data_IF_899183851825
#
_entry.id   IF_899183851825
#
_cell.length_a   1.000
_cell.length_b   1.000
_cell.length_c   1.000
_cell.angle_alpha   90.00
_cell.angle_beta   90.00
_cell.angle_gamma   90.00
#
_symmetry.space_group_name_H-M   'P 1'
#
loop_
_entity.id
_entity.type
_entity.pdbx_description
1 polymer ?
#
# COMPACT_ATOMS: atom_id res chain seq x y z
N UNK A 1 -0.62 -8.05 -12.45
CA UNK A 1 0.65 -7.95 -11.13
C UNK A 1 1.38 -6.33 -10.90
N UNK A 2 2.08 -6.65 -12.03
CA UNK A 2 3.22 -5.32 -12.17
C UNK A 2 2.46 -4.05 -12.34
N UNK A 3 1.70 -3.65 -13.01
CA UNK A 3 0.93 -2.47 -12.74
C UNK A 3 0.53 -2.15 -11.31
N UNK A 4 -0.37 -3.27 -10.33
CA UNK A 4 -0.76 -2.90 -8.86
C UNK A 4 0.82 -2.42 -8.32
N UNK A 5 2.14 -3.28 -8.14
CA UNK A 5 2.92 -2.69 -7.79
C UNK A 5 3.64 -1.29 -7.71
N UNK A 6 3.43 -0.85 -9.54
CA UNK A 6 4.03 0.02 -9.63
C UNK A 6 2.80 1.43 -8.97
N UNK A 7 1.77 1.03 -9.34
CA UNK A 7 0.75 1.98 -8.75
C UNK A 7 1.03 2.47 -6.77
N UNK A 8 1.18 1.08 -6.10
CA UNK A 8 1.63 1.11 -4.50
C UNK A 8 2.27 1.95 -4.82
N UNK A 9 3.77 1.22 -5.08
CA UNK A 9 5.13 2.50 -4.98
C UNK A 9 4.86 4.09 -5.79
N UNK A 10 3.71 4.50 -6.60
CA UNK A 10 3.82 5.73 -6.84
C UNK A 10 3.09 6.55 -5.44
N UNK A 11 1.82 5.76 -4.58
CA UNK A 11 1.09 6.52 -3.41
C UNK A 11 2.04 6.22 -2.28
N UNK A 12 2.95 5.27 -2.41
CA UNK A 12 3.75 5.28 -0.83
C UNK A 12 4.69 6.74 -1.44
N UNK A 13 5.58 6.88 -3.12
CA UNK A 13 6.05 7.92 -2.74
C UNK A 13 5.47 9.29 -2.92
N UNK A 14 4.18 9.38 -2.61
CA UNK A 14 3.30 10.42 -2.19
C UNK A 14 2.83 10.77 -1.02
N UNK A 15 2.84 9.53 -0.33
CA UNK A 15 2.93 9.88 1.17
C UNK A 15 4.28 9.85 1.60
N UNK A 16 5.49 9.51 1.36
CA UNK A 16 6.57 9.39 2.03
C UNK A 16 7.78 10.17 1.37
N UNK A 17 7.89 11.42 1.05
CA UNK A 17 8.77 12.38 -0.49
C UNK A 17 10.12 11.99 0.33
N UNK A 18 10.29 11.87 1.43
CA UNK A 18 11.68 11.83 1.61
C UNK A 18 12.22 10.52 1.82
N UNK A 19 11.11 9.53 1.64
CA UNK A 19 11.38 7.67 1.38
C UNK A 19 11.51 7.39 -0.07
N UNK A 20 11.60 8.53 -0.89
CA UNK A 20 11.21 8.57 -2.57
C UNK A 20 12.53 7.38 -2.90
N UNK A 21 13.99 8.35 -2.39
CA UNK A 21 14.89 6.95 -3.02
C UNK A 21 15.00 6.01 -3.08
N UNK A 22 14.91 5.45 -1.21
CA UNK A 22 15.23 4.55 -0.92
C UNK A 22 13.82 3.54 -1.47
N UNK A 23 12.65 3.60 -1.25
CA UNK A 23 11.59 2.90 -2.11
C UNK A 23 12.48 2.93 -4.08
N UNK A 24 12.35 3.64 -4.60
CA UNK A 24 13.22 3.62 -6.06
C UNK A 24 14.30 2.58 -5.84
N UNK A 25 15.28 2.49 -5.30
CA UNK A 25 16.56 2.04 -5.33
C UNK A 25 15.77 0.36 -4.76
N UNK A 26 15.69 0.05 -4.27
CA UNK A 26 15.06 -1.34 -3.65
C UNK A 26 13.91 -2.22 -4.71
N UNK A 27 13.11 -1.13 -5.03
CA UNK A 27 11.69 -1.63 -5.82
C UNK A 27 12.15 -2.74 -6.93
N UNK A 28 13.30 -2.40 -7.46
CA UNK A 28 13.62 -3.10 -8.46
C UNK A 28 14.50 -4.50 -8.36
N UNK A 29 14.84 -4.72 -6.93
CA UNK A 29 16.19 -5.94 -6.60
C UNK A 29 15.11 -6.15 -5.24
N UNK A 30 14.64 -5.85 -4.54
CA UNK A 30 13.52 -6.65 -3.77
C UNK A 30 12.11 -6.93 -4.47
N UNK A 31 11.90 -8.21 -4.29
CA UNK A 31 10.78 -9.22 -4.97
C UNK A 31 9.72 -8.63 -4.00
N UNK A 32 10.30 -8.88 -2.59
CA UNK A 32 9.17 -8.83 -1.55
C UNK A 32 8.70 -7.45 -1.32
N UNK A 33 9.64 -6.32 -1.45
CA UNK A 33 9.18 -4.83 -1.34
C UNK A 33 8.14 -4.85 -2.55
N UNK A 34 8.36 -5.30 -3.83
CA UNK A 34 7.57 -5.10 -5.08
C UNK A 34 6.20 -5.40 -4.67
N UNK A 35 6.15 -7.03 -3.66
CA UNK A 35 4.74 -7.61 -3.47
C UNK A 35 4.19 -6.96 -2.50
N UNK A 36 4.79 -6.29 -1.57
CA UNK A 36 4.22 -5.27 -0.12
C UNK A 36 3.92 -4.08 -0.86
N UNK A 37 4.16 -3.15 -1.96
CA UNK A 37 3.49 -1.92 -2.72
C UNK A 37 2.44 -2.95 -3.49
N UNK A 38 2.14 -3.59 -4.27
CA UNK A 38 1.09 -4.49 -4.58
C UNK A 38 -0.42 -4.88 -3.24
N UNK A 39 0.42 -4.93 -2.39
CA UNK A 39 -0.54 -5.20 -1.11
C UNK A 39 -1.00 -4.10 -0.38
N UNK A 40 -0.31 -2.88 -0.63
CA UNK A 40 -0.73 -1.36 0.08
C UNK A 40 -1.29 -1.06 -1.26
N UNK A 41 -1.19 -1.38 -2.63
CA UNK A 41 -2.37 -0.46 -3.24
C UNK A 41 -3.74 -1.49 -3.36
N UNK A 42 -3.49 -2.69 -3.33
CA UNK A 42 -5.43 -3.55 -3.10
C UNK A 42 -5.47 -3.35 -1.97
N UNK A 43 -4.77 -3.04 -0.64
CA UNK A 43 -5.78 -2.30 0.81
C UNK A 43 -6.30 -0.69 -0.08
N UNK A 44 -5.52 -0.31 -0.30
CA UNK A 44 -6.31 1.30 -0.51
C UNK A 44 -7.31 1.22 -1.80
N UNK A 45 -7.70 0.31 -2.44
CA UNK A 45 -8.66 0.25 -3.25
C UNK A 45 -10.08 -0.79 -2.69
N UNK A 46 -9.22 -1.39 -1.64
CA UNK A 46 -10.08 -1.65 -1.00
C UNK A 46 -11.49 -1.06 -0.22
N UNK A 47 -9.75 -0.54 0.97
CA UNK A 47 -10.52 0.53 1.77
C UNK A 47 -11.30 1.74 0.87
N UNK A 48 -11.02 1.84 0.06
CA UNK A 48 -11.81 3.29 -1.05
C UNK A 48 -12.99 2.56 -1.20
N UNK A 49 -13.54 1.39 -1.92
CA UNK A 49 -14.47 0.49 -2.28
C UNK A 49 -15.54 0.54 -1.05
N UNK A 50 -14.83 0.42 -0.17
CA UNK A 50 -15.91 -0.06 0.88
C UNK A 50 -16.21 1.57 1.76
N UNK A 51 -15.64 2.35 1.69
CA UNK A 51 -16.01 3.88 2.40
C UNK A 51 -17.16 4.23 1.60
N UNK A 52 -17.26 3.50 0.44
CA UNK A 52 -18.63 4.26 -1.05
C UNK A 52 -19.51 3.27 -1.21
N UNK A 53 -19.52 1.96 -0.46
CA UNK A 53 -20.32 1.07 -0.40
C UNK A 53 -21.52 1.37 1.01
N UNK A 54 -22.91 1.30 0.00
CA UNK A 54 -23.87 1.37 0.64
C UNK A 54 -24.19 -0.13 1.66
N UNK A 55 -23.62 -1.10 2.02
CA UNK A 55 -23.35 -1.90 2.44
C UNK A 55 -23.71 -1.12 4.56
N UNK A 56 -24.64 -1.87 4.94
CA UNK A 56 -23.99 -1.53 6.47
C UNK A 56 -22.71 -2.07 7.04
N UNK A 57 -22.22 -3.08 6.58
CA UNK A 57 -20.54 -3.61 7.06
C UNK A 57 -19.43 -2.77 6.70
N UNK A 58 -19.88 -1.38 5.56
CA UNK A 58 -18.85 -0.76 4.74
C UNK A 58 -17.95 -0.22 5.54
N UNK A 59 -18.07 0.30 6.70
CA UNK A 59 -17.37 1.10 7.95
C UNK A 59 -16.54 0.33 8.29
N UNK A 60 -16.99 -0.82 8.71
CA UNK A 60 -16.16 -2.54 9.48
C UNK A 60 -15.11 -2.61 8.60
N UNK A 61 -15.58 -2.97 7.23
CA UNK A 61 -14.79 -3.15 6.41
C UNK A 61 -13.57 -1.95 5.50
N UNK A 62 -13.76 -1.03 5.44
CA UNK A 62 -13.42 -0.19 5.01
C UNK A 62 -11.72 0.66 6.13
N UNK A 63 -12.37 0.32 7.73
CA UNK A 63 -11.39 0.06 9.01
C UNK A 63 -10.43 -0.81 8.84
N UNK A 64 -11.06 -2.38 8.55
CA UNK A 64 -9.72 -3.27 8.44
C UNK A 64 -8.86 -3.32 7.30
N UNK A 65 -9.20 -2.71 5.94
CA UNK A 65 -8.28 -2.56 4.94
C UNK A 65 -7.52 -1.19 5.45
N UNK A 66 -8.16 -0.38 6.01
CA UNK A 66 -7.16 0.98 6.46
C UNK A 66 -5.92 0.26 7.22
N UNK A 67 -6.14 -0.71 8.42
CA UNK A 67 -5.80 -1.28 9.14
C UNK A 67 -4.33 -2.05 9.02
N UNK A 68 -4.69 -2.77 7.52
CA UNK A 68 -3.86 -3.78 7.15
C UNK A 68 -2.97 -2.57 6.03
N UNK A 69 -3.41 -1.16 5.47
CA UNK A 69 -2.50 -0.33 5.34
C UNK A 69 -1.23 -0.04 5.93
N UNK A 70 -1.78 0.43 7.44
CA UNK A 70 -1.60 0.93 8.35
C UNK A 70 0.41 -0.92 8.96
N UNK A 71 -0.63 -1.74 8.43
CA UNK A 71 0.55 -2.99 8.44
C UNK A 71 1.72 -2.97 7.96
N UNK A 72 1.21 -2.57 6.30
CA UNK A 72 2.01 -3.22 4.90
C UNK A 72 3.13 -1.99 5.44
N UNK A 73 2.59 -0.96 5.64
CA UNK A 73 3.56 0.32 5.69
C UNK A 73 4.78 0.47 5.86
N UNK A 74 4.33 0.13 7.75
CA UNK A 74 5.47 -0.33 8.55
C UNK A 74 6.22 -1.68 8.31
N UNK A 75 6.25 -3.07 7.46
CA UNK A 75 6.53 -3.65 7.14
C UNK A 75 7.54 -2.73 5.81
N UNK A 76 7.44 -2.34 4.76
CA UNK A 76 7.96 -1.41 3.64
C UNK A 76 9.14 -0.70 4.18
N UNK A 77 8.52 0.08 5.67
CA UNK A 77 9.56 0.84 6.35
C UNK A 77 10.67 0.12 6.69
N UNK A 78 10.51 -1.38 7.48
CA UNK A 78 11.54 -1.34 7.99
C UNK A 78 12.45 -1.92 6.75
N UNK A 79 11.86 -2.75 5.34
CA UNK A 79 12.44 -2.80 4.56
C UNK A 79 13.01 -1.96 3.67
N UNK A 80 13.02 -0.73 3.74
CA UNK A 80 13.57 0.62 2.97
C UNK A 80 14.40 0.99 4.16
N UNK A 81 14.94 0.43 5.15
CA UNK A 81 15.73 1.20 6.53
C UNK A 81 16.78 1.33 6.17
#
# INVERSE_FOLDING_TARGET
MENAQRRGLARLMLRWPQKRPALKARFGSDARLAELCEAYEVACEAASYWDKSPSPAAPERAQEYRSLMVATEQDILKRIS
#
